data_IF_781157460527
#
_entry.id   IF_781157460527
#
_cell.length_a   1.000
_cell.length_b   1.000
_cell.length_c   1.000
_cell.angle_alpha   90.00
_cell.angle_beta   90.00
_cell.angle_gamma   90.00
#
_symmetry.space_group_name_H-M   'P 1'
#
loop_
_entity.id
_entity.type
_entity.pdbx_description
1 polymer ?
#
# COMPACT_ATOMS: atom_id res chain seq x y z
N UNK A 1 42.93 13.31 -12.08
CA UNK A 1 43.14 14.83 -11.69
C UNK A 1 42.24 15.12 -10.17
N UNK A 2 42.61 14.42 -9.25
CA UNK A 2 41.60 14.73 -8.07
C UNK A 2 42.36 16.29 -7.71
N UNK A 3 41.21 17.46 -7.92
CA UNK A 3 41.75 18.70 -7.39
C UNK A 3 41.75 18.61 -5.92
N UNK A 4 42.84 18.27 -5.48
CA UNK A 4 43.16 18.69 -4.06
C UNK A 4 42.70 20.54 -3.65
N UNK A 5 41.85 20.78 -3.00
CA UNK A 5 41.34 21.93 -3.03
C UNK A 5 42.02 22.15 -1.27
N UNK A 6 43.61 23.02 -1.69
CA UNK A 6 44.13 23.14 -0.50
C UNK A 6 43.90 24.66 -0.15
N UNK A 7 42.70 24.32 0.47
CA UNK A 7 42.29 25.67 1.01
C UNK A 7 43.88 26.08 2.20
N UNK A 8 44.58 27.12 1.63
CA UNK A 8 45.31 27.55 2.11
C UNK A 8 45.15 28.14 3.95
N UNK A 9 45.15 27.29 4.86
CA UNK A 9 44.80 27.69 6.17
C UNK A 9 46.15 28.54 6.46
N UNK A 10 46.30 29.72 6.22
CA UNK A 10 47.41 30.47 6.77
C UNK A 10 47.71 30.19 8.30
N UNK A 11 48.46 29.08 8.50
CA UNK A 11 48.58 28.88 10.06
C UNK A 11 49.38 30.03 11.02
N UNK A 12 48.49 30.85 11.26
CA UNK A 12 48.57 31.22 12.50
C UNK A 12 48.52 31.06 13.77
N UNK A 13 49.58 30.00 13.66
CA UNK A 13 49.87 29.52 15.15
C UNK A 13 50.42 30.97 16.01
N UNK A 14 49.90 30.88 17.33
CA UNK A 14 50.25 32.55 18.22
C UNK A 14 51.16 31.30 19.35
N UNK A 15 52.82 31.70 18.72
CA UNK A 15 53.87 30.66 19.77
C UNK A 15 53.89 32.11 21.06
N UNK A 16 53.45 31.41 22.24
CA UNK A 16 53.86 31.97 23.64
C UNK A 16 54.48 31.12 24.06
N UNK A 17 56.25 31.44 24.15
CA UNK A 17 57.00 30.52 24.76
C UNK A 17 57.82 31.37 25.68
N UNK A 18 58.15 31.37 26.82
CA UNK A 18 59.05 32.48 27.64
C UNK A 18 60.36 31.62 27.37
N UNK A 19 61.24 32.95 27.30
CA UNK A 19 62.60 32.91 27.05
C UNK A 19 63.98 32.79 28.33
N UNK A 20 64.28 31.43 28.09
CA UNK A 20 66.20 31.44 28.92
C UNK A 20 66.74 30.62 27.63
N UNK A 21 67.48 31.65 27.31
CA UNK A 21 68.18 30.73 26.53
C UNK A 21 69.58 31.00 27.31
N UNK A 22 70.62 29.63 26.82
CA UNK A 22 72.26 29.52 27.61
C UNK A 22 72.53 29.39 25.97
N UNK A 23 73.73 29.82 26.14
CA UNK A 23 75.00 30.10 25.27
C UNK A 23 75.63 29.00 24.85
N UNK A 24 75.67 28.20 23.81
CA UNK A 24 76.00 27.81 23.14
C UNK A 24 76.65 27.67 21.54
N UNK A 25 77.81 27.79 20.96
CA UNK A 25 78.28 27.59 20.22
C UNK A 25 77.76 28.24 18.47
N UNK A 26 78.51 29.46 17.85
CA UNK A 26 77.87 29.91 16.69
C UNK A 26 77.47 29.68 15.24
N UNK A 27 77.21 28.31 15.19
CA UNK A 27 76.57 27.42 14.52
C UNK A 27 75.67 26.91 14.54
N UNK A 28 74.65 26.54 15.81
CA UNK A 28 73.52 25.68 15.34
C UNK A 28 72.20 27.04 15.93
N UNK A 29 71.10 26.19 14.81
CA UNK A 29 69.96 27.28 15.20
C UNK A 29 68.46 26.98 16.21
N UNK A 30 68.14 27.52 16.98
CA UNK A 30 67.36 27.64 17.80
C UNK A 30 66.09 28.12 16.88
N UNK A 31 64.90 26.72 16.68
CA UNK A 31 63.75 27.53 16.40
C UNK A 31 62.38 26.33 16.80
N UNK A 32 61.42 27.05 16.18
CA UNK A 32 60.03 26.69 17.50
C UNK A 32 59.04 25.85 16.38
N UNK A 33 58.97 24.84 16.91
CA UNK A 33 58.18 24.11 16.32
C UNK A 33 56.57 23.53 16.63
N UNK A 34 55.48 24.18 15.92
CA UNK A 34 54.10 23.40 16.22
C UNK A 34 53.47 22.27 15.75
N UNK A 35 53.91 20.92 16.20
CA UNK A 35 52.89 19.70 16.10
C UNK A 35 51.50 19.79 16.20
N UNK A 36 50.41 19.98 15.36
CA UNK A 36 48.97 19.83 15.68
C UNK A 36 48.53 20.95 16.77
N UNK A 37 49.49 21.93 17.02
CA UNK A 37 49.26 23.32 18.18
C UNK A 37 50.13 23.19 19.21
N UNK A 38 50.67 21.28 19.62
CA UNK A 38 51.55 21.49 20.63
C UNK A 38 52.66 22.13 20.00
N UNK A 39 53.79 23.24 20.88
CA UNK A 39 54.73 24.18 20.68
C UNK A 39 56.49 23.54 21.26
N UNK A 40 56.92 23.07 20.75
CA UNK A 40 58.40 23.28 21.14
C UNK A 40 59.59 23.31 20.46
N UNK A 41 60.44 24.21 21.45
CA UNK A 41 61.71 24.38 21.01
C UNK A 41 62.69 23.46 20.55
N UNK A 42 63.26 23.53 18.99
CA UNK A 42 64.34 22.54 18.42
C UNK A 42 65.80 23.12 18.24
N UNK A 43 66.88 22.41 18.81
CA UNK A 43 68.17 22.91 18.59
C UNK A 43 68.49 21.54 17.28
N UNK A 44 69.02 23.00 16.67
CA UNK A 44 69.71 21.96 14.93
C UNK A 44 70.44 22.75 14.35
N UNK A 45 71.24 21.54 13.41
CA UNK A 45 72.67 22.22 12.83
C UNK A 45 72.42 21.95 11.19
N UNK A 46 70.79 21.89 11.07
CA UNK A 46 70.06 21.14 10.02
C UNK A 46 70.21 22.68 9.18
N UNK A 47 70.02 23.14 7.57
CA UNK A 47 70.05 24.16 6.95
C UNK A 47 68.74 24.14 6.35
N UNK A 48 67.71 23.40 6.58
CA UNK A 48 66.14 23.07 6.36
C UNK A 48 65.34 22.72 7.30
N UNK A 49 64.09 23.30 6.79
CA UNK A 49 62.76 22.77 7.84
C UNK A 49 62.98 21.32 8.16
N UNK A 50 62.74 20.24 6.64
CA UNK A 50 62.87 18.94 6.85
C UNK A 50 63.97 18.76 7.72
N UNK A 51 65.54 19.13 7.89
CA UNK A 51 66.27 18.70 8.68
C UNK A 51 65.84 19.04 10.50
N UNK A 52 65.00 20.11 10.75
CA UNK A 52 64.39 20.38 11.99
C UNK A 52 63.55 19.55 12.39
N UNK A 53 62.66 19.42 11.56
CA UNK A 53 61.82 18.20 11.71
C UNK A 53 62.25 16.84 11.87
N UNK A 54 63.08 16.75 10.75
CA UNK A 54 64.16 15.28 11.45
C UNK A 54 64.95 15.41 12.64
N UNK A 55 65.31 16.25 12.91
CA UNK A 55 65.98 16.51 14.71
C UNK A 55 64.79 15.84 15.68
N UNK A 56 63.73 16.39 16.03
CA UNK A 56 62.54 15.92 16.44
C UNK A 56 61.36 14.89 16.57
N UNK A 57 62.25 13.89 14.92
CA UNK A 57 61.94 12.73 14.59
C UNK A 57 59.97 12.81 14.09
N UNK A 58 59.88 13.95 13.49
CA UNK A 58 58.47 14.75 13.11
C UNK A 58 58.51 14.20 11.81
N UNK A 59 57.94 12.94 11.21
CA UNK A 59 57.35 12.90 10.29
C UNK A 59 56.21 12.99 9.73
N UNK A 60 56.85 13.71 8.22
CA UNK A 60 55.56 14.28 7.28
C UNK A 60 55.31 13.64 6.32
N UNK A 61 54.23 12.98 6.15
CA UNK A 61 53.55 12.58 4.95
C UNK A 61 52.67 13.60 3.83
N UNK A 62 52.07 13.06 2.47
CA UNK A 62 51.66 13.77 1.32
C UNK A 62 50.54 14.83 1.84
N UNK A 63 49.91 14.37 2.59
CA UNK A 63 48.42 15.03 3.26
C UNK A 63 48.58 15.55 5.04
N UNK A 64 50.24 16.20 4.72
CA UNK A 64 50.37 17.04 5.57
C UNK A 64 50.90 18.04 5.36
N UNK A 65 50.27 19.57 6.08
CA UNK A 65 50.74 20.82 5.93
C UNK A 65 52.40 21.22 7.02
N UNK A 66 52.95 21.49 6.17
CA UNK A 66 53.94 22.03 7.17
C UNK A 66 54.76 23.85 6.17
N UNK A 67 54.29 24.45 7.21
CA UNK A 67 54.83 25.96 7.00
C UNK A 67 56.14 26.76 7.99
N UNK A 68 57.00 27.12 7.45
CA UNK A 68 57.39 27.17 5.96
C UNK A 68 57.51 25.58 4.92
N UNK A 69 57.24 25.46 4.03
CA UNK A 69 58.00 23.96 3.47
C UNK A 69 58.79 23.22 3.66
N UNK A 70 58.79 22.13 3.87
CA UNK A 70 60.08 21.04 4.02
C UNK A 70 61.24 21.86 3.69
N UNK A 71 61.64 21.91 2.22
CA UNK A 71 62.67 22.36 1.69
C UNK A 71 63.42 23.79 1.65
N UNK A 72 62.74 24.47 3.01
CA UNK A 72 62.68 26.26 3.14
C UNK A 72 63.70 25.85 3.82
N UNK A 73 64.90 27.03 3.54
CA UNK A 73 65.67 27.43 3.93
C UNK A 73 65.81 28.02 5.46
N UNK A 74 65.94 26.92 6.61
CA UNK A 74 65.89 27.45 8.34
C UNK A 74 66.83 28.71 8.54
N UNK A 75 66.05 29.43 9.13
CA UNK A 75 66.54 31.15 10.00
C UNK A 75 66.59 30.25 11.31
N UNK A 76 67.77 31.06 12.11
CA UNK A 76 67.56 31.38 13.58
C UNK A 76 66.28 31.81 14.39
N UNK A 77 65.40 31.15 15.21
CA UNK A 77 64.14 32.10 16.07
C UNK A 77 62.86 31.59 15.21
N UNK A 78 63.06 31.11 14.23
CA UNK A 78 61.85 30.86 13.01
C UNK A 78 61.12 29.82 13.53
N UNK A 79 59.86 30.29 13.32
CA UNK A 79 58.80 29.31 13.38
C UNK A 79 58.68 28.60 12.46
N UNK A 80 57.96 27.11 12.80
CA UNK A 80 57.70 25.90 11.67
C UNK A 80 55.99 25.51 12.38
N UNK A 81 55.23 25.45 11.97
CA UNK A 81 53.94 24.71 12.00
C UNK A 81 53.81 23.57 11.33
N UNK A 82 53.44 22.10 12.17
CA UNK A 82 53.22 20.98 11.57
C UNK A 82 51.93 21.09 11.29
N UNK A 83 50.71 20.65 10.73
CA UNK A 83 49.44 20.00 11.24
C UNK A 83 49.06 18.69 10.37
N UNK A 84 48.89 17.76 10.84
CA UNK A 84 49.08 15.84 10.02
C UNK A 84 47.63 15.91 9.46
N UNK A 85 47.55 15.61 8.45
CA UNK A 85 46.95 14.74 7.71
C UNK A 85 46.02 13.68 8.12
N UNK A 86 44.87 13.90 8.49
CA UNK A 86 43.56 12.59 9.12
C UNK A 86 42.64 12.43 8.04
N UNK A 87 42.49 10.88 7.53
CA UNK A 87 41.53 10.68 6.94
C UNK A 87 39.69 10.57 7.58
N UNK A 88 39.40 11.18 6.97
CA UNK A 88 38.04 11.12 7.15
C UNK A 88 37.33 10.55 5.94
N UNK A 89 36.52 8.81 6.51
CA UNK A 89 35.50 8.66 5.26
C UNK A 89 34.25 9.01 6.20
N UNK A 90 33.56 9.46 4.90
CA UNK A 90 32.41 10.10 5.17
C UNK A 90 31.38 9.08 4.07
N UNK A 91 30.22 8.29 5.21
CA UNK A 91 29.14 7.56 4.61
C UNK A 91 27.95 8.36 5.31
N UNK A 92 27.26 9.18 4.05
CA UNK A 92 26.29 9.61 4.09
C UNK A 92 25.05 9.06 2.92
N UNK A 93 24.05 7.91 3.85
CA UNK A 93 23.17 7.43 3.83
C UNK A 93 23.26 6.52 2.77
N UNK A 94 24.59 5.68 3.02
CA UNK A 94 24.69 4.88 2.45
C UNK A 94 26.13 4.97 1.13
N UNK A 95 25.98 6.25 0.81
CA UNK A 95 27.28 6.54 -0.14
C UNK A 95 28.58 6.97 0.89
N UNK A 96 29.53 6.39 0.50
CA UNK A 96 30.74 6.30 1.16
C UNK A 96 32.11 7.31 0.23
N UNK A 97 32.44 8.16 1.09
CA UNK A 97 33.56 8.94 0.24
C UNK A 97 34.80 9.31 1.38
N UNK A 98 35.44 9.18 0.98
CA UNK A 98 36.99 9.55 1.48
C UNK A 98 37.77 10.70 1.41
N UNK A 99 38.18 11.83 2.26
CA UNK A 99 38.60 12.61 2.69
C UNK A 99 40.05 12.58 3.78
N UNK A 100 40.56 13.55 3.41
CA UNK A 100 41.96 13.80 3.92
C UNK A 100 41.49 15.25 4.74
N UNK A 101 42.10 15.44 5.39
CA UNK A 101 41.57 17.26 6.98
C UNK A 101 43.22 17.20 7.68
N UNK A 102 43.13 19.00 7.39
CA UNK A 102 44.08 18.85 9.05
C UNK A 102 43.00 18.99 10.30
N UNK A 103 42.21 19.46 10.17
CA UNK A 103 41.43 19.34 11.52
C UNK A 103 41.73 18.54 12.23
N UNK A 104 41.65 19.20 13.60
CA UNK A 104 41.66 18.34 14.81
C UNK A 104 40.10 17.14 15.39
N UNK A 105 39.04 18.15 14.98
CA UNK A 105 37.91 17.80 14.99
C UNK A 105 36.87 17.27 14.00
N UNK A 106 36.07 16.74 14.12
CA UNK A 106 35.00 16.48 13.59
C UNK A 106 33.96 17.44 12.89
N UNK A 107 34.04 18.58 13.46
CA UNK A 107 33.05 19.94 13.19
C UNK A 107 34.37 20.56 12.15
N UNK A 108 35.14 20.69 12.65
CA UNK A 108 36.08 21.39 11.75
C UNK A 108 36.59 20.57 10.50
N UNK A 109 36.98 19.53 10.33
CA UNK A 109 36.26 18.66 9.02
C UNK A 109 35.84 18.76 8.22
N UNK A 110 34.60 18.73 8.83
CA UNK A 110 33.34 18.66 8.18
C UNK A 110 33.21 20.22 7.67
N UNK A 111 33.67 21.23 8.35
CA UNK A 111 33.18 22.40 7.62
C UNK A 111 34.05 22.80 6.61
N UNK A 112 35.57 22.31 6.97
CA UNK A 112 36.75 22.66 5.94
C UNK A 112 36.48 22.29 4.60
N UNK A 113 35.74 21.14 4.43
CA UNK A 113 35.73 20.14 3.00
C UNK A 113 33.90 20.56 3.02
N UNK A 114 33.65 21.67 2.99
CA UNK A 114 32.14 22.21 2.37
C UNK A 114 31.24 20.98 2.47
N UNK A 115 31.34 20.22 3.57
CA UNK A 115 30.01 19.27 4.00
C UNK A 115 28.64 19.55 4.71
N UNK A 116 27.89 20.27 4.34
CA UNK A 116 27.03 21.01 5.60
C UNK A 116 25.89 19.88 5.81
N UNK A 117 25.98 19.34 7.13
CA UNK A 117 24.57 17.93 7.55
C UNK A 117 23.96 18.61 8.28
N UNK A 118 23.10 19.34 8.26
CA UNK A 118 22.28 20.26 8.91
C UNK A 118 20.68 19.50 9.45
N UNK A 119 20.47 19.04 10.70
CA UNK A 119 19.35 18.25 11.20
C UNK A 119 19.79 17.49 11.02
N UNK A 120 21.14 16.85 10.43
CA UNK A 120 21.77 14.85 10.54
C UNK A 120 21.95 14.27 11.59
N UNK A 121 21.28 13.21 11.81
CA UNK A 121 22.26 12.17 12.74
C UNK A 121 23.47 11.96 12.35
N UNK A 122 24.57 12.06 12.97
CA UNK A 122 25.91 11.32 13.08
C UNK A 122 26.73 10.35 14.04
N UNK A 123 27.61 9.76 13.17
CA UNK A 123 27.03 8.20 14.20
C UNK A 123 28.59 8.82 15.40
N UNK A 124 29.21 9.57 15.62
CA UNK A 124 29.43 10.75 16.78
C UNK A 124 29.26 12.10 17.09
N UNK A 125 29.92 12.50 18.03
CA UNK A 125 29.53 13.72 17.96
C UNK A 125 30.41 14.76 17.04
N UNK A 126 30.06 16.40 16.78
CA UNK A 126 30.70 16.98 16.11
C UNK A 126 32.04 17.81 16.77
N UNK A 127 32.18 17.56 18.41
CA UNK A 127 33.09 17.51 18.46
C UNK A 127 34.07 16.54 19.18
N UNK A 128 33.92 15.84 18.66
CA UNK A 128 34.76 14.00 18.63
C UNK A 128 36.25 14.92 17.83
N UNK A 129 37.04 14.34 18.57
CA UNK A 129 38.25 14.65 17.86
C UNK A 129 38.52 13.45 17.07
N UNK A 130 39.70 14.18 15.81
CA UNK A 130 39.99 13.62 14.30
C UNK A 130 41.14 12.90 15.09
N UNK A 131 41.88 11.59 14.92
CA UNK A 131 43.32 11.11 15.57
C UNK A 131 43.29 10.56 14.42
N UNK A 132 44.74 10.69 13.99
CA UNK A 132 45.41 10.24 13.41
C UNK A 132 45.42 8.79 12.19
N UNK A 133 44.67 7.66 13.03
CA UNK A 133 44.20 6.36 12.59
C UNK A 133 42.83 7.20 11.75
N UNK A 134 42.40 8.33 11.73
CA UNK A 134 40.98 8.17 10.80
C UNK A 134 40.06 8.12 11.63
N UNK A 135 39.22 8.54 10.53
CA UNK A 135 37.53 8.24 11.35
C UNK A 135 36.78 7.68 10.21
N UNK A 136 35.69 6.77 10.26
CA UNK A 136 34.43 6.72 9.79
C UNK A 136 33.38 7.11 10.64
N UNK A 137 32.67 8.69 9.61
CA UNK A 137 31.44 9.17 9.92
C UNK A 137 30.45 8.39 9.42
N UNK A 138 29.54 7.72 9.83
CA UNK A 138 28.14 7.86 8.79
C UNK A 138 27.15 8.95 9.30
N UNK A 139 26.62 9.71 8.40
CA UNK A 139 25.37 10.50 8.35
C UNK A 139 23.84 9.83 7.91
N UNK A 140 23.60 10.25 8.70
CA UNK A 140 21.87 10.26 8.60
C UNK A 140 21.58 11.23 8.13
N UNK A 141 20.99 11.72 7.03
CA UNK A 141 20.48 13.37 6.49
C UNK A 141 18.59 12.92 6.79
N UNK A 142 17.75 14.33 7.01
CA UNK A 142 16.62 14.21 7.34
C UNK A 142 16.11 14.11 5.56
N UNK A 143 15.13 13.09 5.71
CA UNK A 143 14.42 13.12 4.48
C UNK A 143 12.90 13.62 4.68
N UNK A 144 12.26 14.70 3.66
CA UNK A 144 11.27 14.89 3.57
C UNK A 144 9.78 14.19 3.26
N UNK A 145 9.22 13.46 3.93
CA UNK A 145 8.25 11.94 3.77
C UNK A 145 6.56 12.81 3.89
N UNK A 146 5.97 12.53 2.66
CA UNK A 146 4.10 13.07 2.45
C UNK A 146 3.67 11.94 2.35
N UNK A 147 2.81 11.62 3.90
CA UNK A 147 2.13 10.30 3.90
C UNK A 147 0.69 10.83 3.40
N UNK A 148 -0.12 10.07 2.45
CA UNK A 148 -1.21 10.19 1.53
C UNK A 148 -2.30 9.11 2.64
N UNK A 149 -3.23 9.62 2.99
CA UNK A 149 -3.99 8.17 3.80
C UNK A 149 -5.46 9.30 3.50
N UNK A 150 -6.22 8.46 3.37
CA UNK A 150 -7.84 9.03 3.23
C UNK A 150 -8.20 10.45 2.77
N UNK A 151 -7.11 10.42 1.60
CA UNK A 151 -7.39 11.69 0.60
C UNK A 151 -6.57 13.19 1.78
N UNK A 152 -6.09 12.70 2.68
CA UNK A 152 -5.22 13.77 3.36
C UNK A 152 -3.63 13.37 3.23
N UNK A 153 -2.73 14.76 3.13
CA UNK A 153 -1.44 14.35 3.22
C UNK A 153 -1.04 15.12 4.46
N UNK A 154 -0.31 14.19 5.36
CA UNK A 154 0.83 14.96 6.17
C UNK A 154 2.06 14.47 5.88
N UNK A 155 2.76 15.86 6.27
CA UNK A 155 4.15 16.15 6.24
C UNK A 155 5.30 16.05 7.23
N UNK A 156 6.37 15.43 7.09
CA UNK A 156 7.07 14.95 8.34
C UNK A 156 8.68 15.14 7.64
N UNK A 157 9.13 15.51 8.60
CA UNK A 157 10.95 15.84 8.37
C UNK A 157 11.27 14.31 9.17
N UNK A 158 12.00 13.15 8.35
CA UNK A 158 12.51 11.81 8.94
C UNK A 158 13.78 11.31 8.55
N UNK A 159 14.55 10.60 9.75
CA UNK A 159 15.58 9.43 9.44
C UNK A 159 15.24 8.84 9.02
N UNK A 160 14.36 7.94 8.64
CA UNK A 160 14.20 6.75 8.38
C UNK A 160 14.61 6.45 7.09
N UNK A 161 15.42 5.40 6.57
CA UNK A 161 16.06 4.79 5.56
C UNK A 161 14.85 3.98 4.56
N UNK A 162 13.45 3.47 5.49
CA UNK A 162 12.54 3.10 4.59
C UNK A 162 11.13 3.61 4.88
N UNK A 163 10.40 3.07 3.34
CA UNK A 163 8.97 3.59 3.48
C UNK A 163 8.12 3.17 4.96
N UNK A 164 8.50 2.27 5.05
CA UNK A 164 8.03 1.93 6.56
C UNK A 164 8.26 2.22 7.80
N UNK A 165 9.66 2.10 7.70
CA UNK A 165 9.81 3.04 9.14
C UNK A 165 9.70 4.37 9.14
N UNK A 166 9.11 4.91 8.00
CA UNK A 166 8.68 6.58 8.01
C UNK A 166 7.62 6.62 8.07
N UNK A 167 6.48 5.33 8.10
CA UNK A 167 5.18 5.03 8.25
C UNK A 167 4.77 4.68 9.79
N UNK A 168 6.38 3.87 10.36
CA UNK A 168 5.94 4.11 12.15
C UNK A 168 6.32 5.26 12.86
N UNK A 169 7.51 5.70 12.15
CA UNK A 169 7.76 7.41 12.81
C UNK A 169 6.75 8.47 13.00
N UNK A 170 5.68 8.07 11.99
CA UNK A 170 4.56 8.89 11.74
C UNK A 170 3.45 8.13 12.87
N UNK A 171 3.72 7.17 13.35
CA UNK A 171 2.38 6.32 13.83
C UNK A 171 1.70 5.95 13.28
N UNK A 172 1.49 5.37 11.98
CA UNK A 172 0.68 5.01 11.37
C UNK A 172 0.83 3.47 11.37
N UNK A 173 0.14 2.68 12.11
CA UNK A 173 -0.03 1.73 12.50
C UNK A 173 -0.89 0.77 11.13
N UNK A 174 0.32 -0.42 10.49
CA UNK A 174 0.09 -1.16 9.44
C UNK A 174 0.18 -2.32 9.50
N UNK A 175 -0.52 -3.31 8.79
CA UNK A 175 -0.12 -4.61 8.85
C UNK A 175 0.13 -5.19 6.97
N UNK A 176 0.04 -6.47 7.38
CA UNK A 176 0.44 -7.53 6.03
C UNK A 176 -0.61 -7.11 4.49
N UNK A 177 -1.98 -6.91 5.23
CA UNK A 177 -3.22 -6.80 4.77
C UNK A 177 -3.04 -5.18 3.94
N UNK A 178 -2.71 -4.38 4.43
CA UNK A 178 -2.75 -3.01 4.33
C UNK A 178 -1.77 -2.58 2.76
N UNK A 179 -1.95 -1.73 2.10
CA UNK A 179 -1.07 -1.44 0.96
C UNK A 179 -0.55 -0.15 1.25
N UNK A 180 0.51 -0.13 0.79
CA UNK A 180 1.62 0.82 0.86
C UNK A 180 2.47 0.84 -0.61
N UNK A 181 2.26 2.17 -0.99
CA UNK A 181 2.82 2.66 -2.44
C UNK A 181 3.73 3.72 -1.95
N UNK A 182 5.18 3.46 -2.36
CA UNK A 182 6.06 2.53 -2.95
C UNK A 182 5.84 1.21 -0.93
N UNK A 183 6.54 0.00 -1.52
CA UNK A 183 6.38 -1.16 -0.73
C UNK A 183 7.13 -0.64 0.79
N UNK A 184 6.82 -0.97 1.63
CA UNK A 184 7.37 -0.43 2.91
C UNK A 184 8.98 -0.66 2.85
N UNK A 185 9.55 -1.77 2.29
CA UNK A 185 10.79 -2.24 1.94
C UNK A 185 11.45 -0.93 1.02
N UNK A 186 10.87 -0.31 0.59
CA UNK A 186 11.54 0.87 -0.68
C UNK A 186 12.35 1.95 0.33
N UNK A 187 13.68 2.09 -0.34
CA UNK A 187 14.68 2.95 0.22
C UNK A 187 14.25 4.28 0.41
N UNK A 188 14.08 4.99 1.09
CA UNK A 188 14.03 6.51 1.26
C UNK A 188 14.80 7.56 0.37
N UNK A 189 14.17 8.02 -0.46
CA UNK A 189 15.70 9.35 -1.90
C UNK A 189 15.93 10.25 -1.28
N UNK A 190 16.89 10.93 -1.12
CA UNK A 190 16.91 12.64 -0.69
C UNK A 190 16.11 13.49 -1.22
N UNK A 191 15.42 14.49 -0.65
CA UNK A 191 14.40 15.41 -1.36
C UNK A 191 13.23 14.60 -0.72
N UNK A 192 11.93 14.92 -1.35
CA UNK A 192 10.34 14.58 -1.29
C UNK A 192 10.09 13.38 -2.06
N UNK A 193 9.59 12.64 -0.65
CA UNK A 193 8.81 10.96 -0.90
C UNK A 193 7.86 10.66 -0.30
N UNK A 194 7.10 10.56 -1.58
CA UNK A 194 5.80 10.39 -1.13
C UNK A 194 5.31 8.57 -1.16
N UNK A 195 4.33 9.30 0.05
CA UNK A 195 3.83 7.43 0.84
C UNK A 195 2.15 7.34 0.07
N UNK A 196 1.89 6.95 -0.50
CA UNK A 196 0.40 5.93 -0.13
C UNK A 196 0.09 5.53 0.68
N UNK A 197 -0.29 5.61 1.16
CA UNK A 197 -1.27 3.87 2.26
C UNK A 197 -2.67 4.17 2.86
N UNK A 198 -3.05 2.79 2.06
CA UNK A 198 -4.24 2.59 2.39
C UNK A 198 -4.74 1.50 3.44
N UNK A 199 -5.23 1.66 4.32
CA UNK A 199 -6.11 0.38 5.36
C UNK A 199 -6.64 -0.52 4.58
N UNK A 200 -6.22 -2.19 4.87
CA UNK A 200 -7.18 -2.96 4.54
C UNK A 200 -7.89 -3.81 5.29
N UNK A 201 -8.75 -3.77 5.86
CA UNK A 201 -10.02 -4.64 7.14
C UNK A 201 -10.77 -5.77 5.86
N UNK A 202 -10.38 -6.59 6.65
CA UNK A 202 -11.24 -8.21 6.09
C UNK A 202 -12.39 -8.68 7.78
N UNK A 203 -13.16 -8.72 7.11
CA UNK A 203 -14.18 -8.96 8.18
C UNK A 203 -14.98 -10.01 7.64
N UNK A 204 -15.13 -11.42 8.03
CA UNK A 204 -15.64 -12.94 7.98
C UNK A 204 -17.27 -12.55 8.63
N UNK A 205 -18.61 -12.91 7.99
CA UNK A 205 -19.61 -12.68 8.77
C UNK A 205 -20.32 -13.80 8.17
N UNK A 206 -21.03 -14.85 9.27
CA UNK A 206 -21.81 -15.74 8.86
C UNK A 206 -23.36 -15.24 9.05
N UNK A 207 -23.94 -15.21 7.71
CA UNK A 207 -25.32 -14.92 7.61
C UNK A 207 -26.47 -16.19 7.41
N UNK A 208 -27.47 -16.93 8.26
CA UNK A 208 -28.70 -17.66 7.92
C UNK A 208 -29.62 -17.02 6.90
N UNK A 209 -29.59 -18.08 5.96
CA UNK A 209 -30.37 -17.43 4.46
C UNK A 209 -31.42 -18.78 4.29
N UNK A 210 -32.62 -18.46 4.04
CA UNK A 210 -33.67 -19.39 3.72
C UNK A 210 -33.40 -20.25 2.56
N UNK A 211 -33.74 -21.34 2.40
CA UNK A 211 -33.93 -22.22 1.50
C UNK A 211 -35.77 -22.24 0.70
N UNK A 212 -36.32 -21.84 0.15
CA UNK A 212 -37.50 -21.86 -0.23
C UNK A 212 -38.02 -23.42 -0.43
N UNK A 213 -38.34 -24.15 0.16
CA UNK A 213 -39.44 -25.54 -0.35
C UNK A 213 -40.34 -25.51 -1.15
N UNK A 214 -40.50 -26.57 -2.02
CA UNK A 214 -41.43 -26.67 -3.01
C UNK A 214 -42.26 -27.03 -2.49
N UNK A 215 -43.46 -27.91 -3.71
CA UNK A 215 -44.61 -28.56 -3.34
C UNK A 215 -44.70 -29.69 -4.16
N UNK A 216 -44.73 -30.59 -3.40
CA UNK A 216 -45.00 -32.11 -4.08
C UNK A 216 -46.69 -32.35 -4.17
N UNK A 217 -47.03 -32.80 -5.66
CA UNK A 217 -48.80 -32.92 -5.64
C UNK A 217 -48.67 -34.57 -6.04
N UNK A 218 -50.01 -34.94 -5.57
CA UNK A 218 -50.47 -36.38 -5.38
C UNK A 218 -51.67 -36.40 -6.09
N UNK A 219 -51.87 -37.53 -6.88
CA UNK A 219 -53.51 -37.26 -7.60
C UNK A 219 -54.27 -38.23 -6.64
N UNK A 220 -55.78 -37.88 -6.58
CA UNK A 220 -56.41 -38.68 -5.85
C UNK A 220 -58.07 -38.60 -6.43
N UNK A 221 -58.20 -39.82 -6.75
CA UNK A 221 -59.41 -40.71 -7.63
C UNK A 221 -60.89 -40.12 -6.27
N UNK A 222 -61.05 -39.42 -5.47
CA UNK A 222 -62.01 -39.54 -4.39
C UNK A 222 -61.97 -37.56 -4.47
N UNK A 223 -61.37 -37.35 -4.86
CA UNK A 223 -61.25 -35.88 -4.76
C UNK A 223 -61.66 -35.10 -6.57
N UNK A 224 -62.62 -34.64 -6.34
CA UNK A 224 -62.84 -33.80 -7.01
C UNK A 224 -61.97 -32.66 -8.45
N UNK A 225 -62.04 -33.13 -9.51
CA UNK A 225 -61.34 -32.37 -10.61
C UNK A 225 -61.42 -30.55 -10.23
N UNK A 226 -60.14 -29.74 -10.10
CA UNK A 226 -59.93 -28.50 -9.82
C UNK A 226 -60.16 -28.24 -8.32
N UNK A 227 -60.12 -29.79 -7.53
CA UNK A 227 -59.96 -29.46 -5.62
C UNK A 227 -58.04 -29.46 -5.66
N UNK A 228 -57.94 -28.93 -4.88
CA UNK A 228 -56.62 -29.05 -4.46
C UNK A 228 -56.52 -28.87 -2.60
N UNK A 229 -56.29 -30.18 -2.36
CA UNK A 229 -56.04 -30.49 -0.64
C UNK A 229 -54.51 -30.23 0.02
N UNK A 230 -53.83 -29.01 0.42
CA UNK A 230 -52.40 -29.55 1.45
C UNK A 230 -52.66 -30.67 2.67
N UNK A 231 -51.79 -31.75 2.17
CA UNK A 231 -52.09 -32.78 3.05
C UNK A 231 -50.70 -32.48 4.35
N UNK A 232 -49.67 -31.84 3.82
CA UNK A 232 -48.95 -31.36 5.12
C UNK A 232 -48.07 -29.87 4.42
N UNK A 233 -48.33 -29.31 4.99
CA UNK A 233 -47.72 -27.81 4.64
C UNK A 233 -45.96 -27.90 5.08
N UNK A 234 -45.40 -27.27 3.50
CA UNK A 234 -43.97 -27.08 3.32
C UNK A 234 -43.09 -26.59 4.78
N UNK A 235 -41.80 -26.82 5.04
CA UNK A 235 -41.09 -25.97 5.67
C UNK A 235 -39.82 -25.17 4.90
N UNK A 236 -39.30 -23.99 4.83
CA UNK A 236 -38.47 -23.49 4.43
C UNK A 236 -37.49 -24.08 4.83
N UNK A 237 -36.13 -24.40 4.28
CA UNK A 237 -34.86 -25.02 5.04
C UNK A 237 -33.58 -23.78 5.45
N UNK A 238 -32.75 -24.06 5.52
CA UNK A 238 -31.73 -23.02 5.57
C UNK A 238 -30.41 -23.56 5.28
N UNK A 239 -29.49 -22.36 4.82
CA UNK A 239 -27.92 -22.25 4.76
C UNK A 239 -27.64 -21.26 5.58
N UNK A 240 -26.39 -21.57 6.25
CA UNK A 240 -25.70 -20.76 6.90
C UNK A 240 -24.04 -20.13 5.96
N UNK A 241 -24.52 -19.26 5.38
CA UNK A 241 -23.36 -18.57 4.32
C UNK A 241 -22.59 -17.68 4.96
N UNK A 242 -21.10 -18.09 4.50
CA UNK A 242 -20.05 -16.89 5.91
C UNK A 242 -19.81 -16.19 4.14
N UNK A 243 -19.30 -14.78 4.48
CA UNK A 243 -19.18 -13.59 3.29
C UNK A 243 -17.86 -13.32 3.91
N UNK A 244 -17.12 -13.03 3.33
CA UNK A 244 -16.16 -11.94 3.15
C UNK A 244 -15.97 -10.59 3.05
N UNK A 245 -15.90 -9.93 3.68
CA UNK A 245 -15.95 -8.19 3.82
C UNK A 245 -14.98 -7.52 3.40
N UNK A 246 -14.18 -6.96 2.01
CA UNK A 246 -13.26 -6.04 2.28
C UNK A 246 -13.23 -5.09 2.17
N UNK A 247 -13.03 -4.13 3.37
CA UNK A 247 -13.05 -2.42 3.69
C UNK A 247 -11.75 -1.76 3.24
N UNK A 248 -11.59 -0.55 2.34
CA UNK A 248 -9.93 0.14 1.90
C UNK A 248 -10.73 1.12 2.29
N UNK A 249 -10.12 1.55 3.51
CA UNK A 249 -10.24 2.72 4.51
C UNK A 249 -11.08 3.23 4.87
N UNK A 250 -12.04 1.58 5.19
CA UNK A 250 -13.16 1.93 6.32
C UNK A 250 -14.74 2.06 5.49
N UNK A 251 -14.37 1.92 3.57
CA UNK A 251 -15.49 1.78 3.06
C UNK A 251 -15.37 0.37 2.28
N UNK A 252 -16.71 -0.27 2.61
CA UNK A 252 -16.55 -1.53 1.66
C UNK A 252 -16.11 -1.58 0.42
N UNK A 253 -15.43 -2.61 -0.06
CA UNK A 253 -14.66 -2.23 -1.66
C UNK A 253 -15.16 -3.73 -2.13
N UNK A 254 -15.52 -5.00 -1.37
CA UNK A 254 -15.57 -6.12 -2.19
C UNK A 254 -16.73 -6.93 -0.95
N UNK A 255 -17.64 -7.84 -1.59
CA UNK A 255 -18.27 -8.75 -0.98
C UNK A 255 -17.73 -10.09 -1.47
N UNK A 256 -17.18 -11.27 -0.79
CA UNK A 256 -17.12 -12.28 -1.51
C UNK A 256 -17.80 -13.41 -0.56
N UNK A 257 -18.47 -14.75 -1.53
CA UNK A 257 -19.06 -15.60 -0.49
C UNK A 257 -17.41 -16.79 -0.53
N UNK A 258 -17.25 -17.37 1.10
CA UNK A 258 -16.15 -17.99 1.22
C UNK A 258 -16.66 -19.69 1.63
N UNK A 259 -18.13 -19.90 1.91
CA UNK A 259 -18.35 -20.88 2.26
C UNK A 259 -19.98 -20.82 2.12
N UNK A 260 -20.66 -22.41 2.45
CA UNK A 260 -21.70 -22.26 2.71
C UNK A 260 -21.91 -23.74 3.34
N UNK A 261 -22.86 -23.74 4.41
CA UNK A 261 -23.14 -25.03 4.91
C UNK A 261 -24.92 -25.29 5.06
N UNK A 262 -25.32 -26.10 4.83
CA UNK A 262 -26.90 -26.88 5.23
C UNK A 262 -27.09 -26.42 6.73
N UNK A 263 -28.17 -26.03 7.00
CA UNK A 263 -27.90 -25.70 8.71
C UNK A 263 -29.73 -26.81 8.56
N UNK A 264 -30.32 -26.80 7.89
CA UNK A 264 -32.27 -27.05 7.97
C UNK A 264 -32.46 -27.29 6.51
N UNK A 265 -32.87 -28.97 5.86
CA UNK A 265 -33.26 -29.49 4.37
C UNK A 265 -34.55 -28.53 4.79
N UNK A 266 -35.02 -27.99 3.51
CA UNK A 266 -36.51 -27.63 3.33
C UNK A 266 -37.55 -28.86 3.30
N UNK A 267 -38.55 -28.92 3.81
CA UNK A 267 -39.68 -30.01 3.63
C UNK A 267 -40.61 -29.46 2.79
N UNK A 268 -40.70 -30.24 1.26
CA UNK A 268 -41.53 -29.70 0.25
C UNK A 268 -43.25 -30.21 0.97
N UNK A 269 -44.13 -29.45 0.29
CA UNK A 269 -45.47 -29.11 0.92
C UNK A 269 -46.03 -30.18 0.03
N UNK A 270 -46.86 -31.10 0.87
CA UNK A 270 -47.79 -32.13 0.25
C UNK A 270 -49.30 -32.10 -0.43
N UNK A 271 -49.52 -31.68 -1.45
CA UNK A 271 -50.52 -31.61 -2.32
C UNK A 271 -51.52 -32.66 -2.55
N UNK A 272 -52.69 -32.98 -2.13
CA UNK A 272 -52.90 -34.13 -3.14
C UNK A 272 -54.31 -32.99 -3.73
N UNK A 273 -54.21 -33.26 -5.47
CA UNK A 273 -55.27 -32.67 -6.29
C UNK A 273 -56.26 -33.87 -6.30
N UNK A 274 -57.15 -33.45 -7.07
CA UNK A 274 -58.39 -34.31 -7.43
C UNK A 274 -58.34 -34.81 -8.62
N UNK A 275 -58.93 -35.99 -8.93
CA UNK A 275 -59.36 -36.49 -10.42
C UNK A 275 -60.41 -37.26 -10.80
N UNK A 276 -61.36 -37.11 -9.71
CA UNK A 276 -63.19 -37.61 -10.18
C UNK A 276 -63.33 -36.38 -10.79
N UNK A 277 -64.34 -36.67 -11.61
CA UNK A 277 -64.83 -36.30 -12.88
C UNK A 277 -66.18 -35.71 -12.00
N UNK A 278 -66.26 -34.53 -11.95
CA UNK A 278 -67.46 -33.56 -11.46
C UNK A 278 -68.86 -34.34 -11.72
N UNK A 279 -69.79 -34.51 -11.30
CA UNK A 279 -71.06 -35.08 -11.73
C UNK A 279 -71.57 -34.48 -12.85
N UNK A 280 -71.91 -34.40 -13.77
CA UNK A 280 -72.56 -33.96 -14.81
C UNK A 280 -74.14 -33.43 -13.99
N UNK A 281 -74.21 -31.68 -14.37
CA UNK A 281 -75.28 -30.87 -14.08
C UNK A 281 -75.83 -31.02 -15.37
N UNK A 282 -77.80 -31.28 -16.20
CA UNK A 282 -78.02 -31.53 -17.27
C UNK A 282 -77.67 -30.32 -17.76
N UNK A 283 -77.46 -30.88 -19.10
CA UNK A 283 -77.40 -29.42 -20.38
C UNK A 283 -78.75 -29.06 -20.57
N UNK A 284 -78.62 -27.72 -20.52
CA UNK A 284 -79.66 -27.29 -21.19
C UNK A 284 -78.95 -26.27 -22.59
N UNK A 285 -79.34 -26.79 -23.59
CA UNK A 285 -79.51 -26.67 -24.72
C UNK A 285 -79.47 -25.02 -25.40
N UNK A 286 -78.82 -24.25 -25.87
CA UNK A 286 -78.62 -23.15 -26.34
C UNK A 286 -77.57 -23.13 -28.04
N UNK A 287 -77.23 -23.48 -28.95
CA UNK A 287 -76.61 -23.13 -30.21
C UNK A 287 -76.73 -21.82 -30.75
N UNK A 288 -76.12 -21.19 -31.19
CA UNK A 288 -74.76 -21.31 -31.85
C UNK A 288 -73.38 -20.24 -31.08
N UNK A 289 -71.96 -20.57 -31.57
CA UNK A 289 -71.52 -20.56 -32.60
C UNK A 289 -69.92 -20.55 -31.88
N UNK A 290 -69.06 -21.62 -32.65
CA UNK A 290 -67.31 -21.63 -32.60
C UNK A 290 -67.17 -21.58 -31.70
N UNK A 291 -66.61 -22.67 -31.38
CA UNK A 291 -65.26 -23.23 -30.56
C UNK A 291 -64.03 -22.79 -31.72
N UNK A 292 -63.32 -22.45 -31.47
CA UNK A 292 -61.84 -23.17 -30.78
C UNK A 292 -61.32 -22.88 -29.01
N UNK A 293 -61.49 -24.27 -28.57
CA UNK A 293 -59.91 -24.11 -27.34
C UNK A 293 -59.55 -22.77 -26.23
N UNK A 294 -59.87 -23.70 -25.03
CA UNK A 294 -59.17 -22.91 -23.69
C UNK A 294 -57.03 -22.87 -24.33
N UNK A 295 -57.28 -22.12 -25.32
CA UNK A 295 -56.04 -21.43 -25.43
C UNK A 295 -55.18 -20.08 -25.21
N UNK A 296 -55.07 -20.16 -23.30
CA UNK A 296 -54.54 -18.83 -23.07
C UNK A 296 -53.49 -19.66 -22.58
N UNK A 297 -52.30 -20.18 -24.35
CA UNK A 297 -50.67 -20.17 -23.88
C UNK A 297 -50.59 -18.47 -23.47
N UNK A 298 -50.62 -18.33 -21.87
CA UNK A 298 -50.98 -16.72 -20.98
C UNK A 298 -49.85 -15.92 -22.51
N UNK A 299 -50.27 -14.43 -22.26
CA UNK A 299 -49.60 -13.32 -22.70
C UNK A 299 -48.23 -13.60 -22.61
N UNK A 300 -47.63 -13.64 -21.43
CA UNK A 300 -46.53 -14.20 -20.61
C UNK A 300 -45.80 -15.15 -21.81
N UNK A 301 -46.51 -16.07 -22.09
CA UNK A 301 -45.69 -17.35 -23.07
C UNK A 301 -45.55 -17.12 -24.24
N UNK A 302 -46.15 -16.04 -24.80
CA UNK A 302 -45.86 -15.62 -26.06
C UNK A 302 -44.80 -14.38 -25.92
N UNK A 303 -44.89 -13.81 -24.83
CA UNK A 303 -43.54 -12.84 -24.74
C UNK A 303 -42.55 -13.91 -24.40
N UNK A 304 -42.19 -14.91 -23.84
CA UNK A 304 -41.37 -15.95 -23.97
C UNK A 304 -40.54 -16.36 -25.26
N UNK A 305 -41.75 -16.86 -25.57
CA UNK A 305 -41.48 -17.32 -26.71
C UNK A 305 -40.85 -16.35 -27.67
N UNK A 306 -41.77 -15.21 -28.07
CA UNK A 306 -40.32 -14.08 -28.62
C UNK A 306 -38.92 -13.75 -28.24
N UNK A 307 -38.81 -13.74 -27.34
CA UNK A 307 -37.50 -12.96 -25.96
C UNK A 307 -36.68 -14.26 -25.75
N UNK A 308 -37.16 -15.32 -25.51
CA UNK A 308 -36.51 -16.49 -25.37
C UNK A 308 -36.69 -17.97 -25.88
N UNK A 309 -36.71 -17.63 -27.39
CA UNK A 309 -37.74 -18.72 -27.65
C UNK A 309 -38.18 -20.15 -26.84
N UNK A 310 -39.02 -19.22 -25.98
CA UNK A 310 -39.76 -20.32 -24.55
C UNK A 310 -38.67 -21.11 -23.59
N UNK A 311 -37.32 -20.59 -23.58
CA UNK A 311 -36.36 -20.73 -22.71
C UNK A 311 -36.30 -20.26 -21.50
N UNK A 312 -37.37 -20.93 -20.28
CA UNK A 312 -37.43 -19.77 -19.10
C UNK A 312 -35.95 -19.95 -18.25
N UNK A 313 -34.79 -20.52 -18.88
CA UNK A 313 -33.73 -21.07 -17.97
C UNK A 313 -32.74 -20.87 -18.88
N UNK A 314 -33.25 -19.53 -20.17
CA UNK A 314 -31.66 -19.06 -20.82
C UNK A 314 -30.88 -18.00 -20.16
N UNK A 315 -29.69 -18.30 -20.32
CA UNK A 315 -28.43 -17.14 -20.31
C UNK A 315 -27.45 -17.38 -21.64
N UNK A 316 -27.53 -16.91 -22.04
CA UNK A 316 -26.67 -16.51 -23.40
C UNK A 316 -25.78 -15.83 -23.43
N UNK A 317 -25.46 -14.90 -21.96
CA UNK A 317 -23.95 -14.08 -21.92
C UNK A 317 -24.39 -12.71 -22.02
N UNK A 318 -25.50 -12.66 -22.61
CA UNK A 318 -26.04 -10.95 -23.01
C UNK A 318 -26.74 -10.09 -22.33
N UNK A 319 -26.11 -10.31 -21.15
CA UNK A 319 -27.01 -9.24 -20.30
C UNK A 319 -28.14 -9.65 -19.14
N UNK A 320 -28.69 -10.60 -19.84
CA UNK A 320 -30.40 -10.82 -19.75
C UNK A 320 -30.61 -12.59 -19.85
N UNK A 321 -31.27 -12.40 -18.81
CA UNK A 321 -31.58 -13.86 -17.66
C UNK A 321 -32.88 -14.17 -17.75
N UNK A 322 -33.61 -15.39 -18.28
CA UNK A 322 -34.50 -16.02 -18.30
C UNK A 322 -36.16 -15.87 -19.60
N UNK A 323 -37.12 -16.58 -19.46
CA UNK A 323 -38.00 -16.64 -20.50
C UNK A 323 -38.18 -15.29 -20.89
N UNK A 324 -38.25 -14.67 -19.76
CA UNK A 324 -38.75 -12.54 -20.24
C UNK A 324 -37.91 -11.62 -20.36
N UNK A 325 -36.73 -12.04 -20.43
CA UNK A 325 -35.14 -11.12 -20.22
C UNK A 325 -35.12 -10.18 -19.99
N UNK A 326 -35.00 -10.86 -18.35
CA UNK A 326 -34.82 -9.59 -17.21
C UNK A 326 -33.16 -8.98 -17.12
N UNK A 327 -32.93 -8.40 -17.07
CA UNK A 327 -31.93 -7.69 -16.51
C UNK A 327 -31.50 -7.62 -14.97
N UNK A 328 -30.36 -7.97 -14.65
CA UNK A 328 -30.68 -7.73 -12.97
C UNK A 328 -31.03 -6.95 -12.25
N UNK A 329 -30.93 -5.27 -12.56
CA UNK A 329 -31.44 -4.71 -11.64
C UNK A 329 -32.54 -4.70 -11.86
N UNK A 330 -33.84 -5.06 -12.70
CA UNK A 330 -34.88 -5.03 -12.82
C UNK A 330 -35.17 -6.03 -12.08
N UNK A 331 -34.89 -7.27 -11.98
CA UNK A 331 -35.22 -8.42 -11.24
C UNK A 331 -35.25 -8.04 -9.88
N UNK A 332 -33.74 -7.55 -9.22
CA UNK A 332 -33.09 -7.60 -8.05
C UNK A 332 -34.05 -6.10 -7.43
N UNK A 333 -35.26 -4.93 -8.22
CA UNK A 333 -35.86 -4.39 -7.59
C UNK A 333 -37.02 -4.46 -7.69
N UNK A 334 -38.07 -5.91 -8.19
CA UNK A 334 -38.99 -5.94 -8.23
C UNK A 334 -39.22 -7.26 -6.93
N UNK A 335 -37.74 -7.69 -6.40
CA UNK A 335 -38.04 -8.61 -5.59
C UNK A 335 -37.37 -10.24 -6.38
N UNK A 336 -37.23 -10.24 -7.27
CA UNK A 336 -36.27 -11.84 -8.16
C UNK A 336 -35.77 -11.88 -7.14
N UNK A 337 -34.87 -11.38 -6.59
CA UNK A 337 -33.51 -12.17 -5.95
C UNK A 337 -34.31 -12.63 -4.46
N UNK A 338 -35.64 -12.72 -4.23
CA UNK A 338 -36.16 -13.64 -3.12
C UNK A 338 -36.18 -15.16 -4.04
N UNK A 339 -36.43 -15.24 -5.05
CA UNK A 339 -36.65 -16.60 -5.75
C UNK A 339 -34.86 -17.35 -6.16
N UNK A 340 -34.37 -16.08 -7.04
CA UNK A 340 -32.66 -16.97 -7.56
C UNK A 340 -32.07 -15.21 -7.97
N UNK A 341 -30.67 -15.40 -8.23
CA UNK A 341 -29.58 -14.44 -8.20
C UNK A 341 -30.28 -13.67 -9.73
N UNK A 342 -30.34 -14.49 -10.23
CA UNK A 342 -30.64 -13.93 -11.85
C UNK A 342 -32.16 -14.67 -12.23
N UNK A 343 -32.99 -14.05 -12.97
CA UNK A 343 -34.34 -14.54 -13.68
C UNK A 343 -33.79 -15.97 -13.89
N UNK A 344 -32.72 -16.11 -15.05
CA UNK A 344 -32.74 -17.62 -15.34
C UNK A 344 -32.86 -19.06 -13.70
N UNK A 345 -32.69 -18.54 -12.53
CA UNK A 345 -32.13 -19.79 -11.68
C UNK A 345 -33.65 -19.43 -11.00
N UNK A 346 -35.01 -18.64 -11.45
CA UNK A 346 -36.32 -19.07 -11.09
C UNK A 346 -37.16 -19.89 -12.10
N UNK A 347 -38.52 -20.50 -11.51
CA UNK A 347 -39.42 -20.88 -12.10
C UNK A 347 -39.83 -19.91 -13.00
N UNK A 348 -40.75 -20.56 -13.90
CA UNK A 348 -41.62 -19.95 -14.58
C UNK A 348 -42.60 -19.06 -14.12
N UNK A 349 -43.03 -19.64 -12.96
CA UNK A 349 -44.28 -18.77 -12.51
C UNK A 349 -43.64 -18.34 -11.25
N UNK A 350 -42.44 -18.11 -10.87
CA UNK A 350 -41.89 -16.50 -10.07
C UNK A 350 -41.87 -15.88 -10.94
N UNK A 351 -41.07 -15.99 -12.29
CA UNK A 351 -40.77 -14.97 -13.14
C UNK A 351 -41.77 -14.40 -13.22
N UNK A 352 -42.70 -15.08 -14.12
CA UNK A 352 -44.54 -14.42 -14.22
C UNK A 352 -44.71 -13.44 -13.03
N UNK A 353 -44.62 -14.12 -11.89
CA UNK A 353 -45.25 -13.20 -10.46
C UNK A 353 -44.08 -12.05 -11.01
N UNK A 354 -42.89 -11.74 -10.98
CA UNK A 354 -42.12 -10.61 -10.95
C UNK A 354 -42.40 -9.70 -12.39
N UNK A 355 -42.96 -10.27 -13.45
CA UNK A 355 -43.57 -9.57 -14.72
C UNK A 355 -44.53 -8.92 -14.26
N UNK A 356 -45.73 -9.53 -13.67
CA UNK A 356 -46.97 -8.98 -13.13
C UNK A 356 -46.59 -7.75 -12.28
N UNK A 357 -45.86 -7.91 -11.52
CA UNK A 357 -45.33 -6.62 -10.53
C UNK A 357 -44.48 -5.18 -11.54
N UNK A 358 -43.91 -5.75 -12.54
CA UNK A 358 -43.00 -4.82 -14.11
C UNK A 358 -44.36 -4.04 -14.16
N UNK A 359 -45.33 -5.30 -15.08
CA UNK A 359 -46.27 -4.77 -15.99
C UNK A 359 -47.32 -3.98 -14.95
N UNK A 360 -47.81 -4.12 -13.93
CA UNK A 360 -48.37 -2.95 -12.70
C UNK A 360 -48.15 -1.79 -13.01
N UNK A 361 -46.58 -1.64 -12.18
CA UNK A 361 -45.63 0.06 -12.47
C UNK A 361 -46.08 0.14 -13.99
N UNK A 362 -45.54 -0.53 -15.11
CA UNK A 362 -45.27 0.50 -15.85
C UNK A 362 -46.27 0.24 -16.93
N UNK A 363 -47.99 -0.12 -16.37
CA UNK A 363 -48.87 0.23 -17.00
C UNK A 363 -49.36 -0.29 -18.07
N UNK A 364 -48.68 -1.60 -18.11
CA UNK A 364 -48.57 -2.49 -19.73
C UNK A 364 -47.61 -3.41 -19.50
N UNK A 365 -47.28 -3.94 -20.95
CA UNK A 365 -45.91 -4.81 -21.27
C UNK A 365 -45.06 -3.57 -21.74
N UNK A 366 -44.80 -2.58 -21.37
CA UNK A 366 -43.82 -1.54 -21.78
C UNK A 366 -42.29 -1.81 -21.70
N UNK A 367 -42.29 -2.94 -20.87
CA UNK A 367 -40.69 -3.44 -20.53
C UNK A 367 -40.47 -4.75 -21.56
N UNK A 368 -41.56 -4.59 -22.71
CA UNK A 368 -40.94 -6.06 -23.53
C UNK A 368 -41.75 -5.03 -24.92
N UNK A 369 -40.93 -3.78 -25.93
CA UNK A 369 -41.40 -3.07 -26.39
C UNK A 369 -41.51 -4.04 -27.49
N UNK A 370 -40.73 -4.40 -28.11
CA UNK A 370 -41.49 -5.81 -29.23
C UNK A 370 -42.33 -6.95 -29.05
N UNK A 371 -41.90 -7.41 -28.18
CA UNK A 371 -42.38 -8.70 -27.57
C UNK A 371 -43.80 -8.75 -27.23
N UNK A 372 -43.82 -7.91 -26.55
CA UNK A 372 -45.03 -7.48 -25.45
C UNK A 372 -46.28 -6.59 -26.85
N UNK A 373 -45.94 -6.10 -27.28
CA UNK A 373 -46.49 -5.67 -29.18
C UNK A 373 -47.26 -6.77 -28.96
N UNK A 374 -46.50 -7.90 -29.45
CA UNK A 374 -47.09 -9.19 -30.24
C UNK A 374 -48.17 -10.33 -29.52
N UNK A 375 -48.19 -9.97 -27.95
CA UNK A 375 -48.46 -10.59 -27.15
C UNK A 375 -50.08 -10.08 -26.13
#
# INVERSE_FOLDING_TARGET
>A
MRKSIIVAVGATAAFAVAGGSVAYAAKSKTVTVSVDGQVRKVHTFGSTVADALKAEKVQVGEHDVVAPGVDSKLQDGQEIAVQYGRPLTVNADGAKKAYWTTADSVNEALADLGLRYDGAQLSTSRSAPLGRQGLELTVTTPKTVQIVHLGKTVTIKSLAGTVGQALTEAKVRWDSDDRITPAAATPLKLGVNKIGFVQVLQKTVTKTEAIAHGTDETKSATLEVGTKKTTTKGTNGSKAVTYLYTYLDGKLSATKVVGSKLVAKAVDEQVVIGTKPKPEEPTTTTTETDTPTSSNVGAWDRIAECESGGNWSINSGNGYYGGLQFDHGTWAAYGGTAYAYNANGASKAQQIAIAEKVKADRGGYGAWPVCGQRA
#
